data_IF_183366308268
#
_entry.id   IF_183366308268
#
_cell.length_a   1.000
_cell.length_b   1.000
_cell.length_c   1.000
_cell.angle_alpha   90.00
_cell.angle_beta   90.00
_cell.angle_gamma   90.00
#
_symmetry.space_group_name_H-M   'P 1'
#
loop_
_entity.id
_entity.type
_entity.pdbx_description
1 polymer ?
#
# COMPACT_ATOMS: atom_id res chain seq x y z
N UNK A 1 -36.04 -3.52 4.26
CA UNK A 1 -35.61 -2.35 3.84
C UNK A 1 -34.05 -4.12 2.78
N UNK A 2 -35.04 -4.63 2.89
CA UNK A 2 -33.56 -5.98 1.89
C UNK A 2 -33.01 -4.92 0.49
N UNK A 3 -31.73 -5.33 0.35
CA UNK A 3 -31.21 -4.97 -0.84
C UNK A 3 -30.45 -3.19 -0.70
N UNK A 4 -30.50 -3.07 0.38
CA UNK A 4 -29.87 -1.28 0.82
C UNK A 4 -28.88 -1.44 0.92
N UNK A 5 -27.85 -2.76 1.30
CA UNK A 5 -26.73 -3.15 1.42
C UNK A 5 -26.14 -4.18 0.91
N UNK A 6 -24.65 -4.27 0.38
CA UNK A 6 -23.87 -5.58 0.29
C UNK A 6 -22.86 -5.70 0.76
N UNK A 7 -21.93 -6.17 1.00
CA UNK A 7 -20.62 -6.89 1.08
C UNK A 7 -19.92 -6.65 -0.01
N UNK A 8 -18.76 -5.93 0.51
CA UNK A 8 -17.77 -5.14 -0.52
C UNK A 8 -16.75 -6.37 -0.82
N UNK A 9 -16.55 -7.17 0.03
CA UNK A 9 -15.58 -8.20 -0.10
C UNK A 9 -15.89 -9.20 -0.82
N UNK A 10 -17.00 -9.59 -0.97
CA UNK A 10 -18.28 -10.44 -2.37
C UNK A 10 -17.69 -10.30 -3.88
N UNK A 11 -17.69 -8.83 -3.98
CA UNK A 11 -17.40 -8.02 -5.21
C UNK A 11 -15.66 -8.95 -5.83
N UNK A 12 -14.90 -8.30 -4.73
CA UNK A 12 -13.39 -8.55 -5.02
C UNK A 12 -13.61 -9.83 -4.89
N UNK A 13 -13.90 -10.75 -4.09
CA UNK A 13 -13.94 -12.49 -4.44
C UNK A 13 -14.12 -13.05 -5.51
N UNK A 14 -15.45 -12.32 -6.35
CA UNK A 14 -15.56 -12.80 -7.89
C UNK A 14 -15.10 -12.74 -8.50
N UNK A 15 -13.76 -11.73 -8.69
CA UNK A 15 -13.19 -11.43 -9.60
C UNK A 15 -11.33 -11.62 -9.00
N UNK A 16 -11.07 -12.04 -8.08
CA UNK A 16 -10.06 -12.38 -7.30
C UNK A 16 -9.61 -14.20 -7.73
N UNK A 17 -9.21 -14.28 -8.75
CA UNK A 17 -9.13 -15.97 -8.82
C UNK A 17 -7.86 -16.54 -8.02
N UNK A 18 -6.46 -15.40 -7.08
CA UNK A 18 -5.99 -15.80 -6.94
C UNK A 18 -5.48 -17.12 -5.90
N UNK A 19 -5.04 -17.84 -5.55
CA UNK A 19 -5.20 -19.07 -4.41
C UNK A 19 -3.50 -18.35 -3.97
N UNK A 20 -3.56 -17.91 -2.47
CA UNK A 20 -2.37 -17.42 -2.21
C UNK A 20 -1.74 -18.41 -1.54
N UNK A 21 -0.37 -18.73 -1.88
CA UNK A 21 0.39 -20.24 -1.71
C UNK A 21 0.12 -20.47 0.03
N UNK A 22 -0.05 -18.99 0.86
CA UNK A 22 0.00 -19.00 2.26
C UNK A 22 -0.72 -19.60 3.14
N UNK A 23 -2.15 -19.71 2.04
CA UNK A 23 -3.64 -19.97 2.63
C UNK A 23 -3.51 -21.39 3.16
N UNK A 24 -2.28 -22.50 2.61
CA UNK A 24 -2.84 -23.51 3.32
C UNK A 24 -2.00 -23.48 4.73
N UNK A 25 -1.78 -22.68 5.29
CA UNK A 25 -1.05 -22.67 6.22
C UNK A 25 -1.78 -21.10 8.13
N UNK A 26 -2.79 -20.39 6.69
CA UNK A 26 -3.43 -19.80 7.47
C UNK A 26 -4.64 -18.70 6.36
N UNK A 27 -5.71 -19.17 7.17
CA UNK A 27 -7.06 -18.65 6.45
C UNK A 27 -7.34 -17.06 6.40
N UNK A 28 -6.88 -17.00 7.82
CA UNK A 28 -6.63 -15.27 7.86
C UNK A 28 -5.57 -14.41 7.09
N UNK A 29 -4.56 -14.88 6.82
CA UNK A 29 -3.54 -13.86 5.89
C UNK A 29 -3.75 -13.60 4.73
N UNK A 30 -4.72 -14.53 3.89
CA UNK A 30 -5.69 -13.92 2.63
C UNK A 30 -7.27 -13.49 2.51
N UNK A 31 -7.45 -13.30 3.40
CA UNK A 31 -8.73 -12.76 3.75
C UNK A 31 -8.99 -11.56 3.19
N UNK A 32 -10.25 -11.16 2.04
CA UNK A 32 -10.34 -9.91 1.48
C UNK A 32 -10.84 -9.37 2.55
N UNK A 33 -10.55 -8.30 2.52
CA UNK A 33 -11.48 -7.31 4.21
C UNK A 33 -11.86 -8.63 5.34
N UNK A 34 -10.81 -9.14 6.26
CA UNK A 34 -10.83 -10.13 6.88
C UNK A 34 -12.13 -9.99 8.03
N UNK A 35 -13.48 -9.35 8.24
CA UNK A 35 -13.99 -9.48 9.05
C UNK A 35 -15.65 -10.47 8.70
N UNK A 36 -16.10 -11.02 9.53
CA UNK A 36 -17.16 -11.83 9.15
C UNK A 36 -18.30 -10.93 8.65
N UNK A 37 -18.57 -9.37 9.44
CA UNK A 37 -19.18 -8.60 9.05
C UNK A 37 -18.24 -6.96 7.90
N UNK A 38 -17.47 -7.27 6.87
CA UNK A 38 -16.90 -7.03 6.31
C UNK A 38 -17.07 -5.51 5.84
N UNK A 39 -16.91 -4.68 5.23
CA UNK A 39 -17.29 -3.18 4.38
C UNK A 39 -18.59 -3.11 3.67
N UNK A 40 -19.26 -2.66 4.30
CA UNK A 40 -20.82 -2.79 3.66
C UNK A 40 -20.82 -1.41 2.50
N UNK A 41 -21.19 -2.23 1.39
CA UNK A 41 -22.21 -1.06 0.63
C UNK A 41 -23.48 -0.71 0.88
N UNK A 42 -23.41 0.88 0.65
CA UNK A 42 -25.10 1.48 1.10
C UNK A 42 -25.67 2.45 -0.09
N UNK A 43 -26.77 1.86 -0.12
CA UNK A 43 -27.47 2.68 -1.34
C UNK A 43 -27.39 4.18 -0.47
N UNK A 44 -27.95 5.09 -1.74
CA UNK A 44 -27.97 6.53 -1.48
C UNK A 44 -27.01 7.18 -1.15
N UNK A 45 -25.81 6.84 -1.08
CA UNK A 45 -24.50 7.40 -0.53
C UNK A 45 -23.02 7.07 -1.74
N UNK A 46 -22.13 7.75 -2.02
CA UNK A 46 -21.22 6.93 -2.45
C UNK A 46 -20.24 6.69 -1.91
N UNK A 47 -19.70 5.10 -1.78
CA UNK A 47 -18.54 4.12 -0.92
C UNK A 47 -17.62 4.40 -1.42
N UNK A 48 -16.71 4.63 -0.75
CA UNK A 48 -15.65 4.79 -1.33
C UNK A 48 -14.36 3.82 -0.52
N UNK A 49 -13.58 3.33 -1.36
CA UNK A 49 -12.10 3.04 -1.08
C UNK A 49 -10.27 3.63 -1.27
N UNK A 50 -9.96 3.52 0.08
CA UNK A 50 -8.48 3.69 -0.39
C UNK A 50 -7.93 2.91 -0.88
N UNK A 51 -6.81 3.93 -2.07
CA UNK A 51 -6.34 2.87 -3.18
C UNK A 51 -4.42 3.42 -2.34
N UNK A 52 -4.06 2.55 -1.85
CA UNK A 52 -2.86 2.57 -1.86
C UNK A 52 -1.65 1.94 -2.28
N UNK A 53 -1.00 2.52 -3.09
CA UNK A 53 -0.25 1.82 -4.27
C UNK A 53 1.22 2.75 -4.32
N UNK A 54 2.36 1.42 -3.59
CA UNK A 54 3.66 2.06 -3.13
C UNK A 54 4.39 1.00 -3.25
N UNK A 55 5.69 1.46 -3.47
CA UNK A 55 7.43 0.41 -3.36
C UNK A 55 6.73 -0.18 -2.50
N UNK A 56 6.96 0.21 -1.12
CA UNK A 56 7.17 -0.40 0.07
C UNK A 56 8.18 -1.61 0.36
N UNK A 57 9.48 -1.21 0.41
CA UNK A 57 10.86 -1.81 0.00
C UNK A 57 11.89 -1.37 0.58
N UNK A 58 11.40 -1.58 2.55
CA UNK A 58 10.62 -2.22 3.10
C UNK A 58 9.44 -1.59 3.35
N UNK A 59 8.25 -2.23 3.65
CA UNK A 59 6.92 -1.39 4.56
C UNK A 59 7.87 -0.96 5.99
N UNK A 60 7.33 0.34 6.49
CA UNK A 60 7.88 0.71 7.41
C UNK A 60 6.53 1.73 8.57
N UNK A 61 6.78 1.91 9.43
CA UNK A 61 5.86 2.95 10.13
C UNK A 61 5.43 4.06 9.43
N UNK A 62 6.19 4.61 8.91
CA UNK A 62 5.64 5.67 8.28
C UNK A 62 4.51 5.92 7.50
N UNK A 63 4.42 4.32 6.63
CA UNK A 63 3.53 3.80 5.54
C UNK A 63 2.22 3.62 6.36
N UNK A 64 2.27 2.78 7.68
CA UNK A 64 1.21 2.52 8.48
C UNK A 64 0.81 3.98 9.01
N UNK A 65 1.37 4.81 9.51
CA UNK A 65 1.18 6.21 9.98
C UNK A 65 -0.45 6.75 9.05
N UNK A 66 0.46 6.95 7.96
CA UNK A 66 0.08 7.28 6.42
C UNK A 66 -1.51 6.73 6.34
N UNK A 67 -1.52 5.48 6.63
CA UNK A 67 -2.95 4.76 5.73
C UNK A 67 -3.55 5.17 6.73
N UNK A 68 -3.48 4.88 7.77
CA UNK A 68 -3.98 4.96 9.20
C UNK A 68 -4.54 6.63 9.39
N UNK A 69 -3.77 7.11 9.13
CA UNK A 69 -4.15 8.50 9.54
C UNK A 69 -5.70 9.14 8.22
N UNK A 70 -4.99 8.76 6.73
CA UNK A 70 -5.65 8.79 5.44
C UNK A 70 -7.19 8.07 6.15
N UNK A 71 -7.20 7.34 6.33
CA UNK A 71 -8.45 6.40 6.45
C UNK A 71 -9.44 7.06 7.57
N UNK A 72 -8.93 7.48 8.95
CA UNK A 72 -9.51 8.12 10.22
C UNK A 72 -9.85 9.28 9.22
N UNK A 73 -9.35 9.95 8.82
CA UNK A 73 -9.44 11.46 8.50
C UNK A 73 -10.42 11.51 6.99
N UNK A 74 -11.31 10.16 6.68
CA UNK A 74 -11.88 10.11 5.48
C UNK A 74 -13.49 9.44 5.33
N UNK A 75 -13.42 9.40 6.72
CA UNK A 75 -15.06 9.09 7.09
C UNK A 75 -15.95 10.05 7.22
N UNK A 76 -15.87 11.42 6.96
CA UNK A 76 -16.72 12.62 6.28
C UNK A 76 -17.08 12.08 4.64
N UNK A 77 -16.27 11.38 4.12
CA UNK A 77 -16.54 11.15 2.39
C UNK A 77 -17.02 9.67 2.69
N UNK A 78 -17.75 9.06 3.35
CA UNK A 78 -17.65 7.62 3.75
C UNK A 78 -16.85 6.46 2.93
N UNK A 79 -15.32 6.76 3.21
CA UNK A 79 -14.42 5.86 3.04
C UNK A 79 -14.55 4.57 4.09
N UNK A 80 -14.84 3.38 3.59
CA UNK A 80 -15.23 2.00 4.14
C UNK A 80 -14.16 0.93 4.33
N UNK A 81 -13.48 0.96 3.74
CA UNK A 81 -12.10 -0.10 3.25
C UNK A 81 -11.05 0.99 2.74
N UNK A 82 -10.03 0.04 2.49
CA UNK A 82 -8.44 0.18 1.99
C UNK A 82 -8.03 -0.40 1.22
N UNK A 83 -7.16 -0.88 0.26
CA UNK A 83 -6.42 -1.87 -0.25
C UNK A 83 -4.87 -1.18 -0.63
N UNK A 84 -4.08 -1.84 -0.24
CA UNK A 84 -2.83 -1.71 -0.16
C UNK A 84 -2.35 -2.58 -1.53
N UNK A 85 -1.12 -2.15 -2.68
CA UNK A 85 -0.76 -2.26 -3.62
C UNK A 85 0.64 -2.31 -3.59
N UNK A 86 1.54 -3.71 -3.18
CA UNK A 86 2.65 -3.44 -3.24
C UNK A 86 3.44 -3.24 -4.57
N UNK A 87 3.96 -2.29 -5.20
CA UNK A 87 4.36 -2.29 -6.61
C UNK A 87 5.06 -3.59 -7.04
N UNK A 88 5.00 -4.07 -8.38
CA UNK A 88 6.19 -5.09 -8.63
C UNK A 88 7.69 -4.72 -9.02
N UNK A 89 8.41 -5.54 -8.41
CA UNK A 89 9.57 -5.64 -8.54
C UNK A 89 10.68 -5.01 -9.74
N UNK A 90 10.19 -5.07 -11.22
CA UNK A 90 10.59 -4.41 -12.05
C UNK A 90 10.35 -2.85 -11.92
N UNK A 91 9.67 -2.25 -11.45
CA UNK A 91 9.29 -1.03 -10.92
C UNK A 91 10.16 -0.26 -9.91
N UNK A 92 10.74 -1.32 -9.29
CA UNK A 92 11.85 -1.27 -8.58
C UNK A 92 13.64 -0.71 -9.25
N UNK A 93 13.56 -1.47 -9.93
CA UNK A 93 14.69 -1.31 -11.16
C UNK A 93 14.81 -0.04 -11.19
N UNK A 94 13.92 1.04 -11.82
CA UNK A 94 14.17 2.49 -12.33
C UNK A 94 14.75 3.11 -11.17
N UNK A 95 14.50 3.12 -9.94
CA UNK A 95 14.94 3.88 -8.41
C UNK A 95 16.43 3.15 -8.27
N UNK A 96 16.85 1.92 -8.30
CA UNK A 96 18.11 1.29 -8.51
C UNK A 96 19.50 1.72 -9.30
N UNK A 97 18.88 2.67 -10.39
CA UNK A 97 19.87 3.25 -10.82
C UNK A 97 20.29 4.40 -10.50
N UNK A 98 19.03 5.15 -9.35
CA UNK A 98 19.39 6.61 -9.24
C UNK A 98 19.98 6.02 -7.92
N UNK A 99 20.44 5.57 -7.02
CA UNK A 99 20.30 5.32 -5.95
C UNK A 99 21.68 4.59 -5.61
N UNK A 100 22.06 3.54 -6.26
CA UNK A 100 22.90 2.97 -5.67
C UNK A 100 22.90 1.56 -4.83
N UNK A 101 21.78 1.22 -4.48
CA UNK A 101 20.91 0.38 -3.21
C UNK A 101 20.78 -0.82 -4.10
N UNK A 102 21.35 -2.16 -3.53
CA UNK A 102 21.26 -3.28 -4.06
C UNK A 102 20.40 -3.94 -3.78
N UNK A 103 19.58 -4.16 -2.70
CA UNK A 103 18.45 -4.94 -1.13
C UNK A 103 16.96 -4.91 -1.94
N UNK A 104 16.55 -5.08 -3.23
CA UNK A 104 15.11 -5.38 -3.46
C UNK A 104 14.27 -6.96 -3.23
N UNK A 105 13.10 -6.21 -2.25
CA UNK A 105 12.39 -8.02 -1.51
C UNK A 105 11.41 -7.72 -2.70
N UNK A 106 11.53 -9.20 -2.65
CA UNK A 106 10.54 -9.77 -3.51
C UNK A 106 9.04 -8.77 -3.21
N UNK A 107 8.30 -9.38 -4.05
CA UNK A 107 7.01 -8.48 -3.35
C UNK A 107 6.44 -9.48 -2.84
N UNK A 108 6.44 -10.66 -2.85
CA UNK A 108 5.77 -11.78 -2.02
C UNK A 108 6.10 -11.17 -0.37
N UNK A 109 7.62 -11.12 -0.10
CA UNK A 109 8.20 -10.43 0.94
C UNK A 109 7.43 -9.44 1.68
N UNK A 110 7.29 -8.00 0.76
CA UNK A 110 6.78 -7.32 1.38
C UNK A 110 5.20 -7.31 1.19
N UNK A 111 4.26 -8.12 0.95
CA UNK A 111 2.97 -8.31 1.14
C UNK A 111 3.19 -9.14 2.58
N UNK A 112 3.98 -10.11 2.56
CA UNK A 112 3.85 -10.73 4.27
C UNK A 112 4.32 -9.74 5.10
N UNK A 113 5.41 -8.77 4.92
CA UNK A 113 5.36 -7.80 6.00
C UNK A 113 4.54 -6.78 6.39
N UNK A 114 3.50 -6.19 4.72
CA UNK A 114 2.32 -5.59 5.68
C UNK A 114 1.29 -6.88 6.13
N UNK A 115 0.91 -8.33 5.56
CA UNK A 115 -0.39 -9.37 6.33
C UNK A 115 0.37 -9.43 7.51
N UNK A 116 1.72 -9.38 8.23
CA UNK A 116 2.06 -9.86 9.86
C UNK A 116 1.87 -8.76 10.75
N UNK A 117 2.25 -7.15 10.50
CA UNK A 117 1.73 -6.49 10.95
C UNK A 117 0.43 -6.26 11.81
N UNK A 118 0.75 -6.56 12.92
CA UNK A 118 -0.89 -6.80 14.08
C UNK A 118 -1.59 -5.61 14.40
N UNK A 119 -1.66 -4.05 13.76
CA UNK A 119 -2.06 -2.95 13.61
C UNK A 119 -2.83 -2.87 12.50
N UNK A 120 -2.93 -4.17 11.40
CA UNK A 120 -3.59 -3.94 10.22
C UNK A 120 -5.10 -4.13 10.53
N UNK A 121 -5.88 -3.20 10.41
CA UNK A 121 -7.61 -3.23 10.36
C UNK A 121 -7.77 -4.06 9.24
N UNK A 122 -9.13 -4.94 9.83
CA UNK A 122 -10.03 -5.78 9.51
C UNK A 122 -10.47 -5.46 7.58
N UNK A 123 -11.01 -4.04 8.00
CA UNK A 123 -11.25 -3.40 6.53
C UNK A 123 -10.17 -3.27 5.55
N UNK A 124 -8.90 -3.24 5.54
CA UNK A 124 -7.72 -3.07 4.77
C UNK A 124 -6.95 -4.55 4.29
N UNK A 125 -7.07 -4.81 3.25
CA UNK A 125 -6.26 -5.67 2.25
C UNK A 125 -5.52 -5.25 1.44
N UNK A 126 -4.56 -6.36 1.80
CA UNK A 126 -2.84 -6.04 0.93
C UNK A 126 -3.18 -7.02 -0.33
N UNK A 127 -3.18 -6.85 -1.49
CA UNK A 127 -2.83 -7.34 -2.30
C UNK A 127 -2.14 -7.38 -3.44
N UNK A 128 -2.06 -9.03 -3.67
CA UNK A 128 -0.85 -10.16 -3.73
C UNK A 128 -0.59 -9.97 -5.16
N UNK A 129 -1.06 -9.55 -6.35
CA UNK A 129 -1.67 -9.91 -7.53
C UNK A 129 -0.70 -8.55 -8.15
N UNK A 130 -0.65 -9.10 -9.53
CA UNK A 130 0.20 -8.04 -10.46
C UNK A 130 -0.50 -6.11 -10.39
N UNK A 131 0.42 -4.79 -10.82
CA UNK A 131 -0.37 -3.79 -11.64
C UNK A 131 -1.11 -4.39 -12.46
N UNK A 132 -0.94 -5.23 -13.12
CA UNK A 132 -1.72 -5.05 -14.91
C UNK A 132 -2.89 -6.07 -14.36
N UNK A 133 -3.31 -7.18 -13.24
CA UNK A 133 -3.97 -8.07 -12.70
C UNK A 133 -5.39 -6.60 -11.88
N UNK A 134 -4.28 -5.91 -11.13
CA UNK A 134 -5.28 -5.01 -10.45
C UNK A 134 -5.82 -3.70 -11.35
N UNK A 135 -5.62 -3.65 -12.48
CA UNK A 135 -6.44 -2.57 -13.16
C UNK A 135 -7.72 -3.09 -13.61
N UNK A 136 -7.19 -4.33 -14.48
CA UNK A 136 -8.54 -5.35 -14.44
C UNK A 136 -9.64 -5.63 -13.63
N UNK A 137 -9.04 -6.16 -12.44
CA UNK A 137 -9.69 -6.24 -11.46
C UNK A 137 -10.69 -4.99 -10.54
N UNK A 138 -9.81 -4.11 -10.28
CA UNK A 138 -10.56 -2.38 -10.15
C UNK A 138 -11.56 -2.64 -10.99
N UNK A 139 -11.20 -2.62 -12.89
CA UNK A 139 -12.83 -2.00 -13.65
C UNK A 139 -13.73 -2.88 -13.55
N UNK A 140 -13.41 -4.18 -13.07
CA UNK A 140 -14.80 -5.22 -13.01
C UNK A 140 -15.50 -5.09 -11.75
N UNK A 141 -14.57 -4.77 -10.66
CA UNK A 141 -15.40 -4.51 -9.33
C UNK A 141 -16.11 -3.45 -9.58
N UNK A 142 -15.83 -2.60 -10.35
CA UNK A 142 -16.86 -0.49 -9.91
C UNK A 142 -17.56 -1.18 -10.81
N UNK A 143 -17.95 -1.75 -12.24
CA UNK A 143 -18.59 -1.79 -13.23
C UNK A 143 -19.88 -2.99 -12.03
N UNK A 144 -19.42 -3.73 -11.49
CA UNK A 144 -20.50 -4.94 -10.83
C UNK A 144 -20.94 -4.32 -9.82
N UNK A 145 -20.38 -3.55 -8.67
CA UNK A 145 -20.94 -2.60 -8.01
C UNK A 145 -22.18 -1.46 -8.66
N UNK A 146 -22.14 -1.02 -9.44
CA UNK A 146 -22.35 0.17 -9.95
C UNK A 146 -23.74 -0.32 -10.58
N UNK A 147 -23.58 -1.78 -10.99
CA UNK A 147 -24.54 -2.44 -12.08
C UNK A 147 -25.82 -2.92 -11.13
N UNK A 148 -25.26 -3.22 -10.09
CA UNK A 148 -25.95 -3.29 -8.38
C UNK A 148 -26.49 -1.90 -7.68
N UNK A 149 -26.41 -0.98 -8.45
CA UNK A 149 -26.92 0.06 -8.08
C UNK A 149 -26.57 1.13 -6.76
N UNK A 150 -25.19 0.81 -6.64
CA UNK A 150 -24.32 1.11 -5.67
C UNK A 150 -23.34 2.45 -6.24
N UNK A 151 -22.92 3.61 -5.75
CA UNK A 151 -22.39 4.51 -6.38
C UNK A 151 -20.90 4.00 -5.50
N UNK A 152 -19.95 3.93 -6.34
CA UNK A 152 -18.89 3.54 -5.47
C UNK A 152 -17.40 3.97 -5.86
N UNK A 153 -16.50 4.84 -5.85
CA UNK A 153 -15.09 5.41 -5.88
C UNK A 153 -13.62 4.73 -5.45
N UNK A 154 -12.55 4.46 -5.74
CA UNK A 154 -11.74 4.30 -5.36
C UNK A 154 -11.07 5.63 -5.31
N UNK A 155 -10.60 5.91 -3.98
CA UNK A 155 -9.39 7.58 -3.31
C UNK A 155 -8.33 7.24 -3.41
N UNK A 156 -7.29 7.53 -4.82
CA UNK A 156 -5.81 7.45 -4.62
C UNK A 156 -5.28 8.04 -3.14
N UNK A 157 -4.26 7.21 -3.04
CA UNK A 157 -3.04 8.12 -1.53
C UNK A 157 -2.39 8.12 -2.26
N UNK A 158 -1.46 8.98 -1.79
CA UNK A 158 -0.36 9.63 -2.39
C UNK A 158 0.76 10.55 -1.27
N UNK A 159 2.11 9.77 -1.04
CA UNK A 159 2.98 10.85 -0.45
C UNK A 159 2.80 12.32 -0.16
N UNK A 160 3.29 13.53 0.69
CA UNK A 160 3.28 14.52 0.07
C UNK A 160 4.70 14.76 -0.60
N UNK A 161 5.51 14.10 -0.98
CA UNK A 161 6.20 13.87 -1.72
C UNK A 161 5.83 14.27 -3.40
N UNK A 162 4.73 13.67 -3.69
CA UNK A 162 4.23 13.55 -5.00
C UNK A 162 3.10 14.53 -5.36
N UNK A 163 2.91 15.02 -4.17
CA UNK A 163 2.06 16.36 -4.16
C UNK A 163 2.84 17.82 -3.41
N UNK A 164 3.61 18.21 -3.87
CA UNK A 164 4.25 19.59 -4.26
C UNK A 164 3.76 21.02 -4.20
N UNK A 165 3.85 21.72 -3.50
CA UNK A 165 3.40 23.14 -4.02
C UNK A 165 4.07 23.53 -5.38
N UNK A 166 5.63 22.92 -5.21
CA UNK A 166 6.56 23.20 -6.92
C UNK A 166 6.13 22.82 -7.87
N UNK A 167 5.64 21.29 -8.16
CA UNK A 167 5.24 20.39 -8.60
C UNK A 167 3.67 20.58 -9.24
N UNK A 168 3.72 20.84 -10.87
CA UNK A 168 2.58 20.13 -11.12
C UNK A 168 1.77 18.82 -10.89
N UNK A 169 0.60 19.07 -10.06
CA UNK A 169 0.07 17.61 -10.01
C UNK A 169 -0.75 17.76 -10.75
N UNK A 170 -0.54 16.58 -11.77
CA UNK A 170 -1.14 16.21 -13.04
C UNK A 170 -2.79 15.39 -12.52
N UNK A 171 -2.82 15.26 -11.45
CA UNK A 171 -4.23 15.07 -10.29
C UNK A 171 -5.19 13.73 -10.91
N UNK A 172 -4.24 12.84 -11.56
CA UNK A 172 -5.06 11.37 -12.60
C UNK A 172 -3.82 10.34 -11.34
N UNK A 173 -4.00 9.99 -10.80
CA UNK A 173 -2.98 8.77 -9.93
C UNK A 173 -4.08 7.35 -10.21
N UNK A 174 -3.86 6.42 -10.92
CA UNK A 174 -4.34 5.28 -10.77
C UNK A 174 -6.30 5.34 -11.16
N UNK A 175 -6.50 6.41 -12.05
CA UNK A 175 -7.55 6.48 -12.53
C UNK A 175 -8.49 6.89 -11.10
N UNK A 176 -8.14 7.43 -10.22
CA UNK A 176 -8.86 7.83 -8.94
C UNK A 176 -9.38 9.54 -8.98
N UNK A 177 -10.16 10.01 -9.36
CA UNK A 177 -10.64 11.39 -9.03
C UNK A 177 -10.40 12.65 -7.86
N UNK A 178 -10.21 11.34 -6.98
CA UNK A 178 -9.35 11.92 -5.58
C UNK A 178 -8.69 11.17 -4.95
N UNK A 179 -7.46 12.47 -4.31
CA UNK A 179 -6.39 12.00 -3.85
C UNK A 179 -6.09 12.62 -2.32
N UNK A 180 -5.87 11.53 -1.51
CA UNK A 180 -5.51 11.50 -0.05
C UNK A 180 -3.86 11.96 0.27
N UNK A 181 -3.55 12.90 0.64
CA UNK A 181 -2.32 12.71 1.47
C UNK A 181 -2.14 13.38 2.19
N UNK A 182 -0.98 13.19 2.88
CA UNK A 182 -1.05 13.92 4.69
C UNK A 182 0.21 13.85 4.87
N UNK A 183 0.42 14.57 6.29
CA UNK A 183 2.11 14.88 6.72
C UNK A 183 2.55 13.87 7.38
N UNK A 184 1.61 12.38 8.21
CA UNK A 184 1.81 11.76 9.01
C UNK A 184 2.70 10.50 9.05
N UNK A 185 2.74 10.73 7.35
CA UNK A 185 4.70 9.82 7.08
C UNK A 185 5.75 10.83 6.71
N UNK A 186 5.12 11.69 6.39
CA UNK A 186 6.12 12.83 6.21
C UNK A 186 5.70 14.00 6.24
N UNK A 187 6.75 15.31 6.21
CA UNK A 187 6.40 16.63 6.36
C UNK A 187 5.92 16.99 4.61
N UNK A 188 4.75 17.59 5.02
CA UNK A 188 4.68 18.33 3.46
C UNK A 188 4.22 19.65 3.50
N UNK A 189 5.34 20.27 2.44
CA UNK A 189 5.23 21.75 1.94
C UNK A 189 3.82 22.29 1.74
N UNK A 190 2.92 21.71 1.37
CA UNK A 190 1.52 22.42 1.03
C UNK A 190 0.96 22.69 2.11
N UNK A 191 1.65 22.85 3.29
CA UNK A 191 0.86 23.73 4.92
C UNK A 191 1.69 25.08 5.08
N UNK A 192 0.61 26.01 5.34
CA UNK A 192 1.61 26.98 6.00
C UNK A 192 1.63 27.25 6.91
N UNK A 193 2.28 28.39 7.43
CA UNK A 193 2.31 28.55 8.80
C UNK A 193 1.48 28.62 9.70
N UNK A 194 0.62 29.51 9.13
CA UNK A 194 -1.28 29.78 9.72
C UNK A 194 -2.17 28.17 9.46
N UNK A 195 -1.18 27.19 9.25
CA UNK A 195 -2.19 26.10 8.76
C UNK A 195 -2.64 26.17 7.58
N UNK A 196 -2.60 26.49 6.68
CA UNK A 196 -3.73 27.35 5.39
C UNK A 196 -2.96 26.16 4.00
N UNK A 197 -3.73 25.67 3.40
CA UNK A 197 -3.02 24.92 2.44
C UNK A 197 -2.85 26.13 1.41
N UNK A 198 -1.35 25.80 0.71
CA UNK A 198 -0.67 26.74 -0.47
C UNK A 198 -2.19 25.93 -1.71
N UNK A 199 -2.06 27.43 -2.42
CA UNK A 199 -2.86 26.61 -4.02
C UNK A 199 -1.81 25.50 -4.78
N UNK A 200 -2.14 24.13 -5.01
CA UNK A 200 -1.59 23.64 -6.12
C UNK A 200 -1.45 24.09 -7.76
N UNK A 201 -0.71 24.41 -8.16
CA UNK A 201 -0.34 24.72 -9.38
C UNK A 201 -0.78 23.60 -10.42
N UNK A 202 -1.90 23.88 -11.13
CA UNK A 202 -2.37 23.51 -12.17
C UNK A 202 -1.89 23.09 -13.31
N UNK A 203 -1.39 22.08 -14.34
CA UNK A 203 -1.49 21.79 -15.35
C UNK A 203 -2.57 23.13 -16.46
N UNK A 204 -1.64 23.81 -17.03
CA UNK A 204 -2.27 24.38 -18.16
C UNK A 204 -3.15 23.39 -19.18
N UNK A 205 -4.47 23.92 -18.94
CA UNK A 205 -5.31 23.03 -20.42
C UNK A 205 -4.50 22.09 -21.06
N UNK A 206 -4.50 21.26 -21.18
CA UNK A 206 -3.88 20.45 -22.62
C UNK A 206 -5.07 20.81 -23.86
N UNK A 207 -3.65 21.19 -24.45
CA UNK A 207 -3.96 21.62 -25.45
C UNK A 207 -4.70 20.86 -26.48
N UNK A 208 -5.16 20.90 -27.67
CA UNK A 208 -5.60 20.24 -28.99
C UNK A 208 -4.46 19.15 -29.62
N UNK A 209 -3.00 19.85 -29.08
CA UNK A 209 -2.15 19.27 -29.90
C UNK A 209 -1.68 17.87 -28.99
N UNK A 210 -1.43 18.52 -27.26
CA UNK A 210 -1.34 17.64 -26.14
C UNK A 210 -2.27 16.59 -26.13
N UNK A 211 -3.65 16.23 -26.53
CA UNK A 211 -4.62 15.78 -26.46
C UNK A 211 -4.12 14.64 -27.69
N UNK A 212 -4.15 15.33 -28.84
CA UNK A 212 -3.21 14.02 -30.02
C UNK A 212 -2.34 13.38 -29.49
N UNK A 213 -1.23 14.10 -28.83
CA UNK A 213 -0.08 13.16 -28.26
C UNK A 213 -0.12 12.42 -27.10
N UNK A 214 -1.04 12.23 -26.59
CA UNK A 214 -1.37 11.84 -25.32
C UNK A 214 -2.25 10.12 -25.60
N UNK A 215 -3.03 10.76 -27.12
CA UNK A 215 -3.72 9.50 -27.43
C UNK A 215 -2.89 8.59 -28.58
N UNK A 216 -1.96 9.53 -28.89
CA UNK A 216 -0.77 8.36 -29.78
C UNK A 216 0.33 7.63 -28.62
N UNK A 217 0.33 8.38 -27.43
CA UNK A 217 0.92 7.73 -26.57
C UNK A 217 0.23 6.20 -26.03
N UNK A 218 -0.75 6.72 -25.68
CA UNK A 218 -1.84 4.85 -25.12
C UNK A 218 -1.69 4.17 -26.73
N UNK A 219 -2.03 5.24 -27.77
CA UNK A 219 -2.10 3.54 -29.06
C UNK A 219 -0.73 3.12 -29.16
N UNK A 220 0.60 3.82 -28.87
CA UNK A 220 2.26 2.89 -28.90
C UNK A 220 2.26 2.11 -27.90
N UNK A 221 1.55 2.60 -26.32
CA UNK A 221 1.21 1.50 -25.31
C UNK A 221 0.43 0.38 -25.10
N UNK A 222 -0.28 0.43 -25.95
CA UNK A 222 -1.41 -0.87 -26.30
C UNK A 222 -0.89 -1.37 -27.09
N UNK A 223 -0.11 -0.77 -28.07
CA UNK A 223 0.66 -1.96 -29.11
C UNK A 223 1.89 -2.73 -28.70
N UNK A 224 2.38 -1.61 -27.71
CA UNK A 224 3.85 -2.68 -27.09
C UNK A 224 3.03 -4.05 -26.22
N UNK A 225 1.79 -3.56 -25.55
CA UNK A 225 1.18 -4.62 -24.84
C UNK A 225 1.19 -5.86 -25.62
N UNK A 226 0.57 -5.91 -26.78
CA UNK A 226 -0.43 -6.46 -27.41
C UNK A 226 1.36 -7.67 -28.33
N UNK A 227 2.22 -7.04 -27.90
CA UNK A 227 3.38 -7.97 -29.15
C UNK A 227 3.91 -8.67 -28.12
N UNK A 228 4.29 -8.37 -26.89
CA UNK A 228 4.58 -8.36 -25.64
C UNK A 228 3.86 -10.08 -25.30
N UNK A 229 2.63 -9.94 -25.42
CA UNK A 229 1.51 -11.17 -25.48
C UNK A 229 1.58 -12.65 -26.34
N UNK A 230 2.71 -12.18 -27.35
CA UNK A 230 2.60 -13.12 -28.73
C UNK A 230 3.63 -13.96 -28.30
N UNK A 231 4.99 -13.34 -27.50
CA UNK A 231 6.10 -14.44 -26.96
C UNK A 231 6.07 -15.47 -26.04
N UNK A 232 5.08 -15.36 -24.98
CA UNK A 232 5.09 -16.28 -24.36
C UNK A 232 4.06 -17.47 -24.28
N UNK A 233 3.93 -18.07 -25.57
CA UNK A 233 3.74 -19.58 -25.82
C UNK A 233 4.97 -19.96 -26.50
N UNK A 234 5.79 -20.81 -25.61
CA UNK A 234 6.77 -21.75 -25.95
C UNK A 234 7.76 -22.06 -24.47
N UNK A 235 7.49 -23.12 -23.40
CA UNK A 235 8.57 -23.53 -22.68
C UNK A 235 7.81 -24.59 -22.18
N UNK A 236 7.59 -25.90 -22.10
CA UNK A 236 8.27 -27.06 -21.35
C UNK A 236 8.11 -27.29 -20.31
N UNK A 237 7.71 -28.78 -20.27
CA UNK A 237 7.39 -29.48 -19.29
C UNK A 237 8.25 -29.95 -18.34
N UNK A 238 8.07 -30.09 -16.61
CA UNK A 238 8.84 -30.94 -15.69
C UNK A 238 8.59 -31.75 -15.64
N UNK A 239 9.61 -32.58 -15.28
CA UNK A 239 9.83 -33.66 -14.80
C UNK A 239 9.74 -34.16 -13.49
N UNK A 240 9.45 -35.32 -12.51
CA UNK A 240 8.79 -35.83 -11.46
C UNK A 240 10.65 -36.05 -10.42
N UNK A 241 9.85 -35.81 -9.29
CA UNK A 241 10.71 -36.48 -7.91
C UNK A 241 11.29 -35.46 -7.68
N UNK A 242 11.13 -35.44 -6.22
CA UNK A 242 11.96 -36.29 -4.57
C UNK A 242 11.36 -35.88 -3.29
N UNK A 243 11.21 -36.78 -2.75
CA UNK A 243 10.24 -36.98 -1.25
C UNK A 243 11.65 -36.96 -0.29
N UNK A 244 11.35 -35.66 0.70
CA UNK A 244 12.26 -36.00 2.26
C UNK A 244 11.25 -35.77 3.09
N UNK A 245 11.76 -36.35 4.38
CA UNK A 245 11.22 -36.13 5.89
C UNK A 245 11.31 -35.18 6.30
N UNK A 246 10.19 -34.65 7.52
CA UNK A 246 10.50 -33.39 7.75
C UNK A 246 9.88 -34.04 9.74
N UNK A 247 10.87 -34.17 10.53
CA UNK A 247 11.12 -34.49 11.97
C UNK A 247 10.36 -33.37 12.61
N UNK A 248 9.05 -33.74 13.88
CA UNK A 248 8.36 -33.33 14.66
C UNK A 248 9.25 -32.86 15.63
N UNK A 249 8.75 -31.16 16.17
CA UNK A 249 9.45 -30.81 17.51
C UNK A 249 8.36 -30.11 18.29
N UNK A 250 7.47 -30.39 19.43
CA UNK A 250 7.09 -29.87 19.79
C UNK A 250 7.45 -28.81 20.72
N UNK A 251 7.27 -27.57 20.93
CA UNK A 251 7.49 -26.43 21.93
C UNK A 251 6.20 -25.78 22.19
N UNK A 252 5.99 -25.46 23.79
CA UNK A 252 4.28 -24.60 23.99
C UNK A 252 5.05 -23.29 24.14
N UNK A 253 3.32 -22.66 24.63
CA UNK A 253 3.56 -21.15 24.68
C UNK A 253 3.79 -20.71 25.53
N UNK A 254 4.78 -19.52 26.27
CA UNK A 254 4.70 -18.87 27.09
C UNK A 254 4.26 -17.07 27.28
N UNK A 255 3.18 -16.72 27.88
CA UNK A 255 2.40 -16.26 28.84
C UNK A 255 2.74 -14.61 28.34
N UNK A 256 1.87 -14.08 27.79
CA UNK A 256 1.07 -12.80 28.64
C UNK A 256 2.04 -11.71 29.47
N UNK A 257 2.73 -10.78 29.26
CA UNK A 257 2.56 -10.03 30.07
C UNK A 257 3.03 -8.42 30.03
N UNK A 258 2.99 -8.37 28.48
CA UNK A 258 3.63 -7.10 27.67
C UNK A 258 2.15 -5.99 27.32
N UNK A 259 1.27 -6.01 27.57
CA UNK A 259 -0.11 -5.43 27.28
C UNK A 259 -0.01 -4.35 28.03
N UNK A 260 0.52 -4.26 29.24
CA UNK A 260 -0.06 -2.81 29.95
C UNK A 260 1.00 -2.04 30.10
N UNK A 261 1.99 -1.62 29.74
CA UNK A 261 2.86 -0.57 29.33
C UNK A 261 2.71 0.17 28.41
N UNK A 262 2.10 -0.20 27.34
CA UNK A 262 2.12 0.62 25.93
C UNK A 262 0.98 1.33 26.46
N UNK A 263 -0.13 1.08 27.05
CA UNK A 263 -1.17 1.79 27.41
C UNK A 263 -0.77 3.77 28.47
N UNK A 264 0.06 3.24 28.55
CA UNK A 264 0.71 4.45 30.09
C UNK A 264 1.61 5.33 28.84
N UNK A 265 2.42 5.26 28.06
CA UNK A 265 2.50 5.77 27.24
C UNK A 265 1.44 6.63 26.09
N UNK A 266 0.88 6.11 25.79
CA UNK A 266 -0.45 7.25 25.06
C UNK A 266 -1.19 7.91 25.74
N UNK A 267 -1.18 7.43 27.16
CA UNK A 267 -2.28 8.81 27.95
C UNK A 267 -1.12 9.56 27.82
N UNK A 268 0.32 10.01 27.81
CA UNK A 268 0.85 10.93 28.47
C UNK A 268 1.41 12.24 27.07
N UNK A 269 1.18 11.97 25.98
CA UNK A 269 1.15 12.89 24.84
C UNK A 269 -0.03 13.59 24.74
N UNK A 270 -1.43 13.22 25.72
CA UNK A 270 -2.21 14.16 25.65
C UNK A 270 -2.42 15.27 26.23
N UNK A 271 -1.90 15.86 26.53
CA UNK A 271 -1.43 17.41 27.65
C UNK A 271 -1.34 18.34 27.19
N UNK A 272 -1.97 19.21 26.37
CA UNK A 272 -1.89 20.00 25.31
C UNK A 272 -3.53 19.42 24.18
N UNK A 273 -4.47 20.63 24.10
CA UNK A 273 -5.27 20.09 23.23
C UNK A 273 -4.71 20.97 22.01
N UNK A 274 -3.97 19.81 21.35
CA UNK A 274 -2.90 20.73 19.96
C UNK A 274 -4.90 20.69 18.85
N UNK A 275 -4.44 21.67 18.32
CA UNK A 275 -5.72 22.27 18.21
C UNK A 275 -5.43 21.27 16.55
N UNK A 276 -6.99 20.11 16.65
CA UNK A 276 -6.84 19.23 15.94
C UNK A 276 -7.23 19.45 14.26
N UNK A 277 -6.22 20.20 13.60
CA UNK A 277 -6.05 20.38 12.41
C UNK A 277 -7.42 19.93 11.74
N UNK A 278 -8.16 20.59 11.29
CA UNK A 278 -9.35 20.20 10.20
C UNK A 278 -8.69 19.69 9.31
N UNK A 279 -9.37 18.37 8.53
CA UNK A 279 -9.03 17.84 7.03
C UNK A 279 -9.43 19.26 6.49
N UNK A 280 -8.49 19.52 5.46
CA UNK A 280 -8.68 20.06 4.13
C UNK A 280 -9.08 19.89 2.70
N UNK A 281 -9.48 20.33 1.96
CA UNK A 281 -9.59 20.00 0.79
C UNK A 281 -9.40 21.22 -0.58
N UNK A 282 -8.47 20.82 -1.45
CA UNK A 282 -7.84 21.60 -2.15
C UNK A 282 -8.59 20.85 -3.67
N UNK A 283 -9.86 21.85 -4.39
CA UNK A 283 -9.78 21.40 -5.83
C UNK A 283 -8.80 22.19 -6.86
N UNK A 284 -8.65 21.48 -7.94
CA UNK A 284 -7.56 21.82 -8.66
C UNK A 284 -8.31 22.80 -9.97
N UNK A 285 -8.12 23.95 -10.03
CA UNK A 285 -8.75 24.68 -10.94
C UNK A 285 -8.90 23.96 -12.46
N UNK A 286 -10.50 24.33 -12.56
CA UNK A 286 -10.38 23.45 -14.05
C UNK A 286 -10.76 22.07 -14.05
N UNK A 287 -10.56 21.45 -13.03
CA UNK A 287 -10.64 19.82 -13.26
C UNK A 287 -11.79 19.51 -12.52
N UNK A 288 -12.07 18.39 -12.58
CA UNK A 288 -12.59 17.47 -11.37
C UNK A 288 -12.39 16.36 -10.13
N UNK A 289 -10.43 16.78 -10.35
CA UNK A 289 -9.92 16.32 -9.28
C UNK A 289 -9.35 17.14 -7.81
N UNK A 290 -9.62 16.70 -7.08
CA UNK A 290 -9.72 17.18 -5.71
C UNK A 290 -8.25 16.27 -5.29
N UNK A 291 -7.53 17.11 -4.05
CA UNK A 291 -6.76 16.75 -3.01
C UNK A 291 -7.54 16.83 -1.88
N UNK A 292 -7.12 16.16 -0.99
CA UNK A 292 -7.61 15.94 0.19
C UNK A 292 -6.60 16.33 1.38
N UNK A 293 -5.75 17.17 2.20
CA UNK A 293 -4.72 16.97 2.82
C UNK A 293 -5.58 16.19 4.20
N UNK A 294 -4.79 15.38 4.70
CA UNK A 294 -5.73 14.65 6.20
C UNK A 294 -4.28 15.62 7.50
N UNK A 295 -4.31 16.01 7.88
CA UNK A 295 -2.90 16.61 8.75
C UNK A 295 -2.94 15.46 9.94
N UNK A 296 -1.57 15.12 10.39
CA UNK A 296 -0.94 14.54 11.25
C UNK A 296 -1.50 14.99 12.92
N UNK A 297 -1.28 14.02 13.49
CA UNK A 297 -2.12 14.17 14.91
C UNK A 297 -0.31 14.51 15.72
N UNK A 298 0.65 14.77 15.00
CA UNK A 298 1.63 14.99 15.12
C UNK A 298 2.79 15.33 14.72
N UNK A 299 4.04 15.55 15.12
CA UNK A 299 5.44 15.42 14.46
C UNK A 299 5.29 14.31 13.47
N UNK A 300 5.58 14.33 11.69
CA UNK A 300 5.92 12.94 11.03
C UNK A 300 7.00 12.41 11.54
N UNK A 301 6.59 11.49 10.87
CA UNK A 301 8.17 10.00 11.98
C UNK A 301 9.34 10.19 11.10
N UNK A 302 9.35 10.52 9.72
CA UNK A 302 10.26 11.65 8.59
C UNK A 302 11.32 9.98 8.01
N UNK A 303 10.48 8.55 8.70
CA UNK A 303 11.26 7.57 8.33
C UNK A 303 11.01 7.25 6.79
N UNK A 304 12.30 6.26 5.63
CA UNK A 304 12.61 6.20 5.00
C UNK A 304 12.86 4.70 4.70
N UNK A 305 12.08 4.11 3.65
CA UNK A 305 13.07 2.85 3.39
C UNK A 305 14.46 2.90 2.94
N UNK A 306 14.72 3.62 2.59
CA UNK A 306 16.60 4.12 2.00
C UNK A 306 16.91 3.96 3.34
N UNK A 307 16.56 4.47 4.67
CA UNK A 307 17.41 4.34 6.14
C UNK A 307 17.31 3.05 6.58
N UNK A 308 16.32 2.11 6.16
CA UNK A 308 15.92 0.79 6.20
C UNK A 308 17.05 0.13 5.64
N UNK A 309 16.91 0.34 4.51
CA UNK A 309 18.14 -0.63 3.76
C UNK A 309 19.15 -0.27 3.74
N UNK A 310 19.64 1.12 4.62
CA UNK A 310 21.16 1.23 4.71
C UNK A 310 21.73 0.34 6.07
N UNK A 311 20.84 0.70 6.99
CA UNK A 311 21.14 -0.07 8.26
C UNK A 311 20.91 -1.36 7.44
N UNK A 312 20.15 -2.08 6.80
CA UNK A 312 20.37 -3.65 6.22
C UNK A 312 21.29 -3.84 5.64
N UNK A 313 21.74 -3.27 4.89
CA UNK A 313 23.31 -3.49 3.92
C UNK A 313 24.45 -3.26 4.53
N UNK A 314 24.29 -2.31 5.74
CA UNK A 314 26.12 -1.96 6.43
C UNK A 314 26.72 -2.83 6.73
N UNK A 315 26.40 -4.36 6.89
CA UNK A 315 27.17 -5.46 7.23
C UNK A 315 27.66 -6.04 8.54
N UNK A 316 27.59 -5.09 8.92
CA UNK A 316 28.57 -5.06 10.56
C UNK A 316 27.76 -5.46 11.56
N UNK A 317 26.27 -5.86 11.21
CA UNK A 317 25.29 -5.87 12.68
C UNK A 317 24.92 -7.65 12.51
N UNK A 318 24.82 -7.88 13.88
CA UNK A 318 24.24 -8.99 14.21
C UNK A 318 23.16 -9.41 14.05
N UNK A 319 21.99 -10.46 13.52
CA UNK A 319 20.65 -10.11 13.86
C UNK A 319 19.72 -9.50 14.82
N UNK A 320 20.10 -9.86 15.83
CA UNK A 320 19.54 -9.25 16.94
C UNK A 320 19.73 -7.61 17.25
N UNK A 321 20.76 -6.77 16.79
CA UNK A 321 21.37 -5.51 16.84
C UNK A 321 20.19 -5.03 15.73
N UNK A 322 20.48 -5.55 14.75
CA UNK A 322 19.20 -5.38 13.28
C UNK A 322 18.34 -4.86 13.60
N UNK A 323 17.65 -6.42 14.42
CA UNK A 323 16.20 -6.47 14.91
C UNK A 323 16.26 -5.08 15.62
N UNK A 324 16.81 -4.64 16.53
CA UNK A 324 16.42 -3.58 17.42
C UNK A 324 16.47 -2.33 17.35
N UNK A 325 17.44 -2.20 16.17
CA UNK A 325 17.41 -0.99 14.99
C UNK A 325 16.13 -0.45 14.60
N UNK A 326 15.93 -2.04 13.41
CA UNK A 326 14.78 -1.67 13.00
C UNK A 326 13.31 -1.82 13.68
N UNK A 327 13.10 -2.37 14.73
CA UNK A 327 12.05 -1.89 15.79
C UNK A 327 12.06 -0.43 16.11
N UNK A 328 10.48 -0.23 15.24
CA UNK A 328 9.64 1.35 15.33
C UNK A 328 10.60 2.33 14.59
N UNK A 329 10.89 1.40 13.41
CA UNK A 329 11.29 1.93 11.56
C UNK A 329 10.73 0.74 10.50
N UNK A 330 10.58 -0.07 11.25
CA UNK A 330 10.43 -1.26 9.98
C UNK A 330 8.75 -1.77 9.90
N UNK A 331 7.60 -1.91 9.55
CA UNK A 331 6.60 -2.42 9.77
C UNK A 331 6.25 -3.61 10.80
N UNK A 332 6.97 -4.98 10.26
CA UNK A 332 7.15 -6.12 11.09
C UNK A 332 8.61 -6.19 11.03
N UNK A 333 9.53 -5.87 12.11
CA UNK A 333 10.88 -5.64 12.22
C UNK A 333 11.33 -7.59 12.30
N UNK A 334 10.69 -8.19 13.15
CA UNK A 334 11.06 -9.73 13.42
C UNK A 334 10.59 -10.80 12.38
N UNK A 335 9.54 -10.23 10.86
CA UNK A 335 9.57 -11.02 10.03
C UNK A 335 10.72 -10.10 8.81
N UNK A 336 11.22 -8.95 8.85
CA UNK A 336 11.83 -8.75 8.02
C UNK A 336 13.31 -8.93 8.06
N UNK A 337 13.65 -9.15 9.59
CA UNK A 337 14.50 -10.11 10.06
C UNK A 337 15.16 -11.45 9.89
N UNK A 338 14.00 -12.03 9.46
CA UNK A 338 13.69 -13.41 9.51
C UNK A 338 13.58 -13.62 7.92
N UNK A 339 13.16 -12.71 6.61
CA UNK A 339 13.67 -12.66 5.76
C UNK A 339 14.44 -12.38 5.36
N UNK A 340 15.75 -11.99 5.68
CA UNK A 340 16.84 -11.33 5.96
C UNK A 340 18.17 -12.97 5.66
N UNK A 341 17.58 -13.59 6.90
CA UNK A 341 18.32 -14.74 7.47
C UNK A 341 18.46 -15.76 6.39
N UNK A 342 17.22 -15.48 6.08
CA UNK A 342 16.67 -16.71 4.85
C UNK A 342 17.69 -16.68 3.84
N UNK A 343 18.11 -14.87 2.93
CA UNK A 343 18.72 -14.49 2.29
C UNK A 343 19.98 -15.04 2.20
N UNK A 344 20.46 -14.69 3.33
CA UNK A 344 22.21 -14.84 3.63
C UNK A 344 22.37 -16.41 3.43
N UNK A 345 21.18 -17.71 3.79
CA UNK A 345 21.72 -19.14 3.59
C UNK A 345 21.74 -19.45 2.45
N UNK A 346 20.94 -18.24 1.60
CA UNK A 346 20.82 -18.76 0.05
C UNK A 346 22.14 -18.72 -0.56
N UNK A 347 22.83 -17.56 -0.63
CA UNK A 347 23.60 -16.69 -1.18
C UNK A 347 24.89 -17.63 -0.71
N UNK A 348 25.24 -18.26 0.75
CA UNK A 348 26.76 -18.67 0.77
C UNK A 348 26.18 -20.46 -0.19
N UNK A 349 25.35 -20.82 -0.12
CA UNK A 349 24.82 -22.69 -1.08
C UNK A 349 25.20 -21.90 -2.17
N UNK A 350 24.92 -20.65 -2.79
CA UNK A 350 25.20 -20.61 -4.02
C UNK A 350 27.30 -20.71 -4.49
N UNK A 351 27.72 -20.01 -3.78
CA UNK A 351 29.12 -20.22 -3.81
C UNK A 351 29.90 -21.46 -3.71
N UNK A 352 28.84 -22.42 -3.39
CA UNK A 352 29.73 -23.64 -3.04
C UNK A 352 29.38 -25.09 -4.44
N UNK A 353 28.75 -24.15 -5.49
CA UNK A 353 28.35 -24.96 -6.64
C UNK A 353 29.03 -24.02 -8.03
#
# INVERSE_FOLDING_TARGET
>A
MKGQTAELSKYFASYHRWECPEARASSIHCQIFGTKDGPLLRKGQTNRVLFYAGCFNPPHIGHLGFLQRAFEGTHDINVIAAVILPLDSHSLRSKRRVNGQDLILPKSDRVRLWRSDARMLPEWWVYDGTVEEWDIIRDKVEEAIERDGFDFQFVAMSGPDHISRFRTYSGWSWSCFETVTSDAGRHSDLVKRDGSLYTLSVPRPLTTKDKRRLTKLKRTARKSSKNKAMWKTKRSKPSKKAKEKLKKTNSKPRTQKKKSRDRKIARRLAKSPAQVLKVKVCRLKWSKLWVRFVPADGEPLDISSTQIRDIMEGGKLSLDELHERLKGMALSPEVLTEILARQSSRDVSRNWL
#
